data_IF_285823388254
#
_entry.id   IF_285823388254
#
_cell.length_a   1.000
_cell.length_b   1.000
_cell.length_c   1.000
_cell.angle_alpha   90.00
_cell.angle_beta   90.00
_cell.angle_gamma   90.00
#
_symmetry.space_group_name_H-M   'P 1'
#
loop_
_entity.id
_entity.type
_entity.pdbx_description
1 polymer ?
#
# COMPACT_ATOMS: atom_id res chain seq x y z
N UNK A 1 7.37 -7.07 -8.38
CA UNK A 1 6.30 -5.83 -7.80
C UNK A 1 6.99 -4.17 -7.18
N UNK A 2 6.42 -3.50 -7.56
CA UNK A 2 6.97 -2.36 -7.46
C UNK A 2 6.12 -1.19 -6.78
N UNK A 3 6.62 -0.34 -6.09
CA UNK A 3 5.88 0.60 -5.05
C UNK A 3 6.06 1.69 -4.89
N UNK A 4 5.41 3.11 -5.29
CA UNK A 4 5.64 4.36 -5.18
C UNK A 4 4.48 4.71 -4.12
N UNK A 5 5.26 5.34 -2.98
CA UNK A 5 3.92 6.67 -1.71
C UNK A 5 4.15 7.66 -2.12
N UNK A 6 3.30 8.50 -2.41
CA UNK A 6 3.62 9.81 -2.40
C UNK A 6 2.59 10.77 -0.98
N UNK A 7 3.66 11.30 -0.14
CA UNK A 7 3.28 11.56 0.84
C UNK A 7 2.64 13.06 0.97
N UNK A 8 2.06 13.99 1.72
CA UNK A 8 1.08 14.82 1.61
C UNK A 8 2.04 16.37 1.50
N UNK A 9 3.65 16.38 1.76
CA UNK A 9 4.43 17.09 1.55
C UNK A 9 5.21 16.97 -0.15
N UNK A 10 5.02 16.01 -0.71
CA UNK A 10 5.11 15.77 -2.04
C UNK A 10 6.64 14.62 -2.18
N UNK A 11 6.85 14.06 -0.85
CA UNK A 11 8.24 13.30 -0.54
C UNK A 11 7.57 11.80 -1.46
N UNK A 12 8.45 11.04 -2.19
CA UNK A 12 8.11 10.07 -2.67
C UNK A 12 8.72 8.66 -2.10
N UNK A 13 8.35 7.65 -1.97
CA UNK A 13 9.03 6.61 -1.36
C UNK A 13 8.79 5.19 -1.75
N UNK A 14 9.82 4.68 -2.80
CA UNK A 14 9.96 3.57 -3.21
C UNK A 14 9.95 2.07 -2.37
N UNK A 15 9.69 1.04 -2.65
CA UNK A 15 9.39 -0.16 -2.23
C UNK A 15 9.59 -1.57 -3.38
N UNK A 16 10.23 -2.30 -3.17
CA UNK A 16 9.72 -3.75 -3.91
C UNK A 16 9.76 -5.20 -2.83
N UNK A 17 9.06 -5.83 -3.37
CA UNK A 17 9.17 -7.16 -2.12
C UNK A 17 10.30 -7.71 -2.06
N UNK A 18 10.14 -8.26 -0.43
CA UNK A 18 11.52 -8.56 -0.17
C UNK A 18 10.97 -9.75 0.08
N UNK A 19 11.84 -10.92 -0.40
CA UNK A 19 11.93 -12.68 0.19
C UNK A 19 11.93 -13.09 1.58
N UNK A 20 11.60 -14.44 1.96
CA UNK A 20 11.67 -14.76 2.90
C UNK A 20 11.49 -16.38 2.65
N UNK A 21 12.44 -17.57 3.33
CA UNK A 21 12.01 -18.51 3.11
C UNK A 21 11.13 -19.29 4.01
N UNK A 22 10.65 -18.19 5.61
CA UNK A 22 9.52 -18.13 5.83
C UNK A 22 8.82 -17.26 5.70
N UNK A 23 7.88 -17.85 4.95
CA UNK A 23 6.44 -16.59 3.52
C UNK A 23 5.96 -16.06 4.46
N UNK A 24 5.61 -16.21 5.94
CA UNK A 24 4.82 -15.30 6.92
C UNK A 24 5.67 -13.65 7.17
N UNK A 25 7.06 -14.01 6.81
CA UNK A 25 7.74 -13.09 7.09
C UNK A 25 8.41 -11.97 5.66
N UNK A 26 7.76 -12.48 4.35
CA UNK A 26 7.96 -11.83 3.23
C UNK A 26 7.30 -10.41 2.89
N UNK A 27 7.76 -9.67 3.26
CA UNK A 27 7.24 -8.31 2.72
C UNK A 27 7.05 -7.92 1.42
N UNK A 28 5.77 -7.36 1.03
CA UNK A 28 5.16 -7.02 -0.19
C UNK A 28 6.41 -5.02 -0.56
N UNK A 29 5.81 -5.02 -1.42
CA UNK A 29 6.23 -3.67 -2.14
C UNK A 29 5.51 -2.53 -1.13
N UNK A 30 4.30 -2.70 -1.36
CA UNK A 30 3.62 -1.75 -0.81
C UNK A 30 3.73 -1.20 0.29
N UNK A 31 4.05 -2.67 1.40
CA UNK A 31 4.62 -2.43 2.72
C UNK A 31 6.21 -2.03 3.15
N UNK A 32 6.85 -2.12 2.16
CA UNK A 32 8.06 -1.49 2.07
C UNK A 32 8.08 -0.54 2.23
N UNK A 33 7.70 0.27 0.75
CA UNK A 33 7.10 1.70 0.28
C UNK A 33 6.68 2.56 2.09
N UNK A 34 5.69 2.27 2.57
CA UNK A 34 5.00 2.62 3.62
C UNK A 34 5.35 3.01 4.55
N UNK A 35 6.34 1.66 5.07
CA UNK A 35 6.98 1.33 6.46
C UNK A 35 8.51 2.21 5.79
N UNK A 36 9.26 2.37 5.28
CA UNK A 36 10.01 3.54 5.10
C UNK A 36 9.64 4.57 5.14
N UNK A 37 8.93 5.51 4.54
CA UNK A 37 7.91 6.39 4.84
C UNK A 37 7.46 6.67 6.50
N UNK A 38 6.82 5.88 6.66
CA UNK A 38 6.75 5.91 8.29
C UNK A 38 7.41 5.61 9.13
N UNK A 39 9.05 5.51 9.25
CA UNK A 39 10.05 5.17 9.46
C UNK A 39 11.04 6.35 9.87
N UNK A 40 10.63 7.13 8.70
CA UNK A 40 11.30 8.84 8.31
C UNK A 40 10.37 9.85 9.01
N UNK A 41 9.53 9.22 9.43
CA UNK A 41 8.22 10.56 10.33
C UNK A 41 7.08 11.02 9.65
N UNK A 42 6.66 10.17 8.55
CA UNK A 42 5.41 10.54 7.29
C UNK A 42 4.70 10.14 8.32
N UNK A 43 3.46 10.43 8.53
CA UNK A 43 2.31 10.43 8.82
C UNK A 43 1.09 10.43 8.06
N UNK A 44 0.87 11.45 7.26
CA UNK A 44 -0.08 11.89 5.83
C UNK A 44 0.24 11.50 4.73
N UNK A 45 -0.31 10.62 3.61
CA UNK A 45 -0.16 10.60 2.62
C UNK A 45 -1.67 10.66 1.68
N UNK A 46 -0.91 11.12 0.43
CA UNK A 46 -1.46 11.27 -0.51
C UNK A 46 -2.25 10.35 -1.68
N UNK A 47 -1.15 9.12 -2.01
CA UNK A 47 -2.01 8.08 -2.89
C UNK A 47 -0.38 7.03 -2.98
N UNK A 48 -0.89 6.12 -3.02
CA UNK A 48 0.19 4.63 -3.37
C UNK A 48 -0.29 4.07 -4.48
N UNK A 49 1.22 4.08 -5.45
CA UNK A 49 0.74 3.31 -6.69
C UNK A 49 1.51 1.88 -6.57
N UNK A 50 1.10 1.01 -6.82
CA UNK A 50 1.32 -0.50 -7.31
C UNK A 50 1.78 -0.95 -8.52
N UNK A 51 2.45 -1.29 -9.09
CA UNK A 51 2.58 -2.28 -10.60
C UNK A 51 3.58 -3.52 -10.20
N UNK A 52 2.71 -4.57 -11.09
CA UNK A 52 3.81 -5.86 -11.21
C UNK A 52 3.33 -5.98 -12.95
N UNK A 53 4.10 -7.34 -13.05
CA UNK A 53 4.11 -7.83 -14.81
C UNK A 53 2.66 -8.68 -14.46
N UNK A 54 1.84 -8.54 -14.58
CA UNK A 54 0.40 -9.10 -14.48
C UNK A 54 -0.62 -8.98 -15.63
N UNK A 55 -1.69 -9.53 -16.20
CA UNK A 55 -2.43 -9.43 -16.95
C UNK A 55 -3.52 -8.36 -16.71
N UNK A 56 -3.79 -7.85 -15.28
CA UNK A 56 -4.99 -6.42 -15.32
C UNK A 56 -3.99 -5.81 -14.76
N UNK A 57 -4.71 -4.80 -14.21
CA UNK A 57 -3.85 -3.89 -12.57
C UNK A 57 -3.91 -4.95 -11.52
N UNK A 58 -2.30 -4.16 -11.47
CA UNK A 58 -2.25 -5.15 -10.06
C UNK A 58 -2.46 -4.90 -8.66
N UNK A 59 -3.69 -6.07 -8.17
CA UNK A 59 -4.04 -5.25 -6.78
C UNK A 59 -3.66 -6.07 -5.87
N UNK A 60 -3.54 -4.80 -4.44
CA UNK A 60 -2.51 -5.42 -3.21
C UNK A 60 -3.52 -6.25 -2.26
N UNK A 61 -2.47 -7.12 -2.15
CA UNK A 61 -2.37 -8.16 -1.15
C UNK A 61 -3.38 -7.47 0.04
N UNK A 62 -4.34 -8.73 0.71
CA UNK A 62 -4.97 -8.38 2.16
C UNK A 62 -4.48 -7.45 3.18
N UNK A 63 -3.24 -8.10 3.30
CA UNK A 63 -2.52 -7.91 4.52
C UNK A 63 -2.31 -6.26 3.76
N UNK A 64 -1.54 -6.10 2.89
CA UNK A 64 -1.18 -4.83 2.05
C UNK A 64 -2.08 -3.78 2.52
N UNK A 65 -3.47 -4.13 2.00
CA UNK A 65 -4.74 -3.22 2.54
C UNK A 65 -4.85 -2.90 3.75
N UNK A 66 -4.80 -3.63 4.56
CA UNK A 66 -4.88 -3.49 6.50
C UNK A 66 -4.15 -2.46 6.51
N UNK A 67 -3.00 -2.68 5.90
CA UNK A 67 -1.71 -1.36 6.37
C UNK A 67 -2.22 0.02 5.58
N UNK A 68 -2.79 0.07 4.25
CA UNK A 68 -3.09 1.08 4.04
C UNK A 68 -4.12 1.83 4.45
N UNK A 69 -5.36 0.86 4.98
CA UNK A 69 -6.41 1.57 5.90
C UNK A 69 -5.89 2.15 6.81
N UNK A 70 -4.71 1.34 7.56
CA UNK A 70 -4.58 2.13 9.22
C UNK A 70 -3.77 3.60 8.83
N UNK A 71 -2.84 3.73 7.95
CA UNK A 71 -2.66 4.72 7.44
C UNK A 71 -2.92 6.01 6.66
N UNK A 72 -4.48 5.57 6.58
CA UNK A 72 -5.43 6.54 6.12
C UNK A 72 -4.74 6.76 4.67
N UNK A 73 -3.93 5.83 3.98
CA UNK A 73 -3.92 6.12 2.35
C UNK A 73 -4.83 6.31 1.45
N UNK A 74 -5.29 7.40 1.00
CA UNK A 74 -6.31 7.52 0.60
C UNK A 74 -6.98 7.06 -1.06
N UNK A 75 -5.89 7.33 -1.64
CA UNK A 75 -5.93 7.07 -3.34
C UNK A 75 -4.80 5.84 -4.25
N UNK A 76 -5.17 4.69 -4.50
CA UNK A 76 -4.75 3.28 -4.66
C UNK A 76 -4.55 3.16 -6.24
N UNK A 77 -3.50 3.55 -6.56
CA UNK A 77 -2.95 3.50 -7.94
C UNK A 77 -2.42 1.92 -8.66
N UNK A 78 -3.42 1.39 -9.58
CA UNK A 78 -2.72 -0.15 -9.54
C UNK A 78 -2.14 -0.11 -10.78
N UNK A 79 -1.35 -0.62 -11.48
CA UNK A 79 -1.02 -0.83 -12.52
C UNK A 79 -0.07 -2.06 -13.05
N UNK A 80 -0.15 -2.28 -14.40
CA UNK A 80 1.10 -3.72 -15.10
C UNK A 80 1.86 -2.85 -15.80
N UNK A 81 2.91 -3.80 -16.51
CA UNK A 81 3.87 -3.24 -17.67
C UNK A 81 3.24 -2.73 -18.78
N UNK A 82 1.70 -3.43 -19.03
CA UNK A 82 1.23 -3.32 -20.28
C UNK A 82 0.47 -1.62 -20.48
N UNK A 83 0.54 -1.17 -19.55
CA UNK A 83 -0.06 0.52 -19.22
C UNK A 83 -1.74 0.08 -18.72
N UNK A 84 -2.36 -0.92 -18.37
CA UNK A 84 -3.29 -1.07 -17.51
C UNK A 84 -3.46 -0.12 -16.55
N UNK A 85 -4.31 0.88 -15.61
CA UNK A 85 -4.34 1.53 -14.78
C UNK A 85 -5.33 1.81 -14.25
N UNK A 86 -5.58 1.61 -12.76
CA UNK A 86 -6.40 1.59 -12.17
C UNK A 86 -6.80 1.71 -11.17
N UNK A 87 -7.35 3.32 -11.08
CA UNK A 87 -7.61 4.58 -9.70
C UNK A 87 -8.62 3.98 -8.60
N UNK A 88 -8.37 3.47 -7.46
CA UNK A 88 -9.91 3.18 -6.60
C UNK A 88 -9.27 4.03 -5.10
N UNK A 89 -10.10 4.06 -4.38
CA UNK A 89 -10.23 4.54 -3.03
C UNK A 89 -9.54 3.47 -2.02
N UNK A 90 -8.77 3.40 -1.04
CA UNK A 90 -8.80 2.39 0.05
C UNK A 90 -10.16 1.78 1.25
N UNK A 91 -10.76 2.42 0.58
CA UNK A 91 -12.09 1.83 0.95
C UNK A 91 -12.81 1.13 0.71
N UNK A 92 -12.44 1.68 -0.83
CA UNK A 92 -13.32 0.22 -1.73
C UNK A 92 -12.45 -1.39 -1.91
N UNK A 93 -11.32 -1.26 -1.68
CA UNK A 93 -10.16 -2.41 -1.87
C UNK A 93 -10.69 -2.41 -0.44
N UNK A 94 -11.27 -2.22 0.71
CA UNK A 94 -11.37 -2.70 2.11
C UNK A 94 -12.15 -2.01 3.21
N UNK A 95 -13.49 -2.86 2.67
CA UNK A 95 -14.84 -2.31 3.15
C UNK A 95 -15.29 -2.77 4.21
N UNK A 96 -15.63 -2.28 5.66
CA UNK A 96 -16.04 -2.64 6.66
C UNK A 96 -14.58 -2.89 7.33
N UNK A 97 -13.42 -2.11 7.04
CA UNK A 97 -12.23 -2.56 7.80
C UNK A 97 -12.20 -2.30 9.18
N UNK A 98 -11.16 -3.05 9.91
CA UNK A 98 -10.94 -3.28 10.95
C UNK A 98 -9.84 -2.08 11.38
N UNK A 99 -9.79 -1.07 12.25
CA UNK A 99 -9.08 -0.37 12.69
C UNK A 99 -8.61 -0.08 13.87
N UNK A 100 -7.47 1.07 14.39
CA UNK A 100 -7.39 1.25 15.58
C UNK A 100 -8.49 2.01 16.22
N UNK A 101 -8.98 2.41 15.88
CA UNK A 101 -10.57 3.03 16.78
C UNK A 101 -11.20 2.10 17.08
N UNK A 102 -11.02 0.92 16.53
CA UNK A 102 -11.93 -0.52 16.82
C UNK A 102 -11.50 -0.93 18.16
N UNK A 103 -10.49 -0.87 18.40
CA UNK A 103 -9.73 -1.46 19.65
C UNK A 103 -9.47 -0.56 20.53
N UNK A 104 -8.71 0.98 20.39
CA UNK A 104 -9.20 1.76 21.56
C UNK A 104 -10.20 2.29 21.96
N UNK A 105 -11.55 1.86 21.84
CA UNK A 105 -12.61 2.31 22.64
C UNK A 105 -12.96 1.13 23.48
N UNK A 106 -12.14 -0.03 23.70
CA UNK A 106 -12.11 -1.25 24.20
C UNK A 106 -12.11 -1.18 25.93
#
# INVERSE_FOLDING_TARGET
VGAALVCEDGSIYEGCNIENASFGLTNCAERTAIFKAVSEGHTKFKALAVVADTEGPCAPCGACRQVMGEFNIPIIIMGNLKGDIEVVSTEALLPFSFSSTDVIDK
#
